data_IF_094700393105
#
_entry.id   IF_094700393105
#
_cell.length_a   1.000
_cell.length_b   1.000
_cell.length_c   1.000
_cell.angle_alpha   90.00
_cell.angle_beta   90.00
_cell.angle_gamma   90.00
#
_symmetry.space_group_name_H-M   'P 1'
#
loop_
_entity.id
_entity.type
_entity.pdbx_description
1 polymer ?
#
# COMPACT_ATOMS: atom_id res chain seq x y z
N UNK A 1 2.30 5.47 19.28
CA UNK A 1 1.98 4.81 18.13
C UNK A 1 2.50 3.40 18.14
N UNK A 2 1.63 2.02 18.11
CA UNK A 2 2.16 0.96 18.07
C UNK A 2 1.18 0.00 16.73
N UNK A 3 1.70 -0.33 15.78
CA UNK A 3 1.55 -1.12 14.32
C UNK A 3 1.00 -2.80 14.84
N UNK A 4 0.45 -2.94 14.75
CA UNK A 4 0.04 -4.13 15.14
C UNK A 4 -0.40 -5.19 14.01
N UNK A 5 -0.82 -4.38 12.58
CA UNK A 5 -1.34 -4.71 11.28
C UNK A 5 -0.06 -4.04 9.99
N UNK A 6 0.72 -4.90 9.28
CA UNK A 6 1.28 -4.04 8.59
C UNK A 6 -0.09 -4.73 6.71
N UNK A 7 -0.41 -3.63 6.23
CA UNK A 7 -1.09 -4.09 4.93
C UNK A 7 -0.79 -3.79 3.77
N UNK A 8 1.06 -4.16 3.71
CA UNK A 8 1.42 -3.61 2.46
C UNK A 8 2.91 -4.76 2.80
N UNK A 9 3.44 -5.80 2.56
CA UNK A 9 4.27 -6.67 2.34
C UNK A 9 4.19 -7.50 1.14
N UNK A 10 5.88 -8.02 0.70
CA UNK A 10 5.47 -8.79 -0.73
C UNK A 10 6.42 -10.07 -0.04
N UNK A 11 6.71 -11.32 -1.06
CA UNK A 11 6.78 -12.09 -1.03
C UNK A 11 7.42 -13.07 -1.92
N UNK A 12 7.98 -13.99 -1.83
CA UNK A 12 8.89 -14.87 -2.96
C UNK A 12 8.21 -14.54 -4.87
N UNK A 13 6.91 -14.26 -4.49
CA UNK A 13 5.49 -14.44 -5.51
C UNK A 13 6.54 -12.56 -6.54
N UNK A 14 5.86 -11.71 -5.69
CA UNK A 14 7.24 -10.59 -6.20
C UNK A 14 8.70 -10.81 -6.42
N UNK A 15 9.32 -11.09 -7.50
CA UNK A 15 10.45 -11.89 -7.90
C UNK A 15 11.86 -10.72 -7.59
N UNK A 16 11.62 -9.50 -6.68
CA UNK A 16 12.86 -8.93 -6.20
C UNK A 16 12.41 -8.99 -4.70
N UNK A 17 11.37 -9.75 -4.28
CA UNK A 17 11.45 -9.66 -2.72
C UNK A 17 12.08 -10.92 -1.89
N UNK A 18 12.56 -11.18 -1.02
CA UNK A 18 13.60 -12.54 -0.76
C UNK A 18 12.89 -13.52 0.47
N UNK A 19 11.56 -13.12 0.86
CA UNK A 19 10.98 -14.06 1.87
C UNK A 19 9.44 -14.59 1.51
N UNK A 20 9.65 -15.48 2.19
CA UNK A 20 8.24 -16.89 1.96
C UNK A 20 7.10 -16.45 2.81
N UNK A 21 5.62 -16.68 2.69
CA UNK A 21 5.38 -16.66 3.38
C UNK A 21 5.37 -16.79 4.86
N UNK A 22 5.69 -18.06 5.22
CA UNK A 22 6.20 -18.62 6.07
C UNK A 22 7.24 -17.98 6.82
N UNK A 23 8.34 -17.54 6.22
CA UNK A 23 9.21 -16.56 7.10
C UNK A 23 8.44 -15.07 7.57
N UNK A 24 8.02 -14.27 6.10
CA UNK A 24 7.06 -13.23 6.80
C UNK A 24 6.24 -13.86 8.41
N UNK A 25 5.79 -14.52 8.30
CA UNK A 25 4.13 -14.57 9.10
C UNK A 25 5.00 -15.11 10.63
N UNK A 26 6.40 -15.74 10.94
CA UNK A 26 7.40 -16.02 11.30
C UNK A 26 7.83 -15.00 12.20
N UNK A 27 8.12 -14.22 11.29
CA UNK A 27 8.91 -12.92 11.46
C UNK A 27 8.16 -11.69 12.64
N UNK A 28 6.09 -11.90 12.06
CA UNK A 28 5.94 -11.05 12.24
C UNK A 28 4.99 -11.66 13.90
N UNK A 29 5.13 -12.95 13.79
CA UNK A 29 4.73 -13.66 15.60
C UNK A 29 6.04 -12.91 16.48
N UNK A 30 7.36 -13.15 16.12
CA UNK A 30 8.54 -12.79 16.96
C UNK A 30 8.55 -11.20 17.59
N UNK A 31 8.03 -10.53 16.27
CA UNK A 31 7.77 -9.07 16.41
C UNK A 31 6.51 -8.53 17.27
N UNK A 32 5.20 -9.61 17.43
CA UNK A 32 4.51 -9.43 17.96
C UNK A 32 3.55 -8.57 17.63
N UNK A 33 3.49 -9.03 16.16
CA UNK A 33 2.17 -8.40 15.23
C UNK A 33 1.06 -9.21 15.21
N UNK A 34 0.00 -8.55 14.87
CA UNK A 34 -1.16 -9.37 15.17
C UNK A 34 -1.56 -9.90 13.88
N UNK A 35 -1.08 -9.09 12.62
CA UNK A 35 -1.68 -9.58 11.46
C UNK A 35 -0.81 -8.90 10.11
N UNK A 36 -0.13 -9.53 9.12
CA UNK A 36 -0.09 -9.18 7.70
C UNK A 36 -0.94 -9.19 6.93
N UNK A 37 -0.49 -8.27 5.78
CA UNK A 37 -1.57 -8.59 4.45
C UNK A 37 -0.21 -9.22 3.47
N UNK A 38 -0.43 -10.24 3.09
CA UNK A 38 0.24 -10.97 1.43
C UNK A 38 -0.06 -9.87 0.30
N UNK A 39 0.35 -9.04 -0.01
CA UNK A 39 0.16 -7.88 -0.85
C UNK A 39 0.89 -7.60 -2.53
N UNK A 40 1.78 -9.34 -2.44
CA UNK A 40 2.30 -9.37 -4.00
C UNK A 40 2.09 -8.12 -4.87
N UNK A 41 3.06 -7.77 -5.81
CA UNK A 41 3.13 -6.96 -6.83
C UNK A 41 1.73 -7.62 -8.31
N UNK A 42 0.92 -7.01 -8.63
CA UNK A 42 -0.02 -7.43 -9.24
C UNK A 42 0.85 -7.48 -11.09
N UNK A 43 0.79 -8.38 -12.12
CA UNK A 43 0.90 -8.76 -13.23
C UNK A 43 1.46 -7.47 -14.15
N UNK A 44 1.46 -6.31 -14.05
CA UNK A 44 1.48 -5.34 -15.24
C UNK A 44 3.12 -4.97 -14.66
N UNK A 45 3.43 -4.59 -13.44
CA UNK A 45 5.00 -4.87 -13.66
C UNK A 45 5.72 -5.97 -13.63
N UNK A 46 7.28 -5.58 -14.44
CA UNK A 46 7.88 -7.04 -15.21
C UNK A 46 8.05 -8.05 -14.29
N UNK A 47 7.99 -7.57 -12.73
CA UNK A 47 8.63 -8.99 -11.97
C UNK A 47 7.12 -9.45 -11.28
N UNK A 48 5.94 -8.16 -11.32
CA UNK A 48 5.23 -9.26 -10.85
C UNK A 48 4.38 -10.43 -10.99
N UNK A 49 3.77 -10.82 -10.02
CA UNK A 49 3.16 -12.41 -9.76
C UNK A 49 1.93 -12.46 -10.67
N UNK A 50 1.89 -13.79 -11.40
CA UNK A 50 1.09 -14.50 -12.07
C UNK A 50 -0.34 -14.08 -11.85
N UNK A 51 -1.53 -13.86 -12.55
CA UNK A 51 -2.69 -14.29 -11.79
C UNK A 51 -3.12 -14.91 -11.13
N UNK A 52 -2.92 -16.25 -11.20
CA UNK A 52 -2.67 -17.28 -10.62
C UNK A 52 -2.61 -17.09 -8.90
N UNK A 53 -1.74 -16.60 -9.01
CA UNK A 53 -1.11 -16.14 -8.04
C UNK A 53 -2.01 -15.66 -6.67
N UNK A 54 -2.70 -14.88 -7.20
CA UNK A 54 -4.13 -13.80 -6.05
C UNK A 54 -5.28 -14.79 -6.51
N UNK A 55 -5.51 -15.57 -7.15
CA UNK A 55 -6.32 -16.84 -7.18
C UNK A 55 -6.71 -17.65 -6.47
N UNK A 56 -5.18 -17.81 -6.02
CA UNK A 56 -4.81 -19.50 -5.13
C UNK A 56 -4.32 -18.87 -3.48
N UNK A 57 -4.26 -17.42 -3.10
CA UNK A 57 -4.21 -17.05 -1.75
C UNK A 57 -4.64 -17.66 -0.72
N UNK A 58 -6.32 -18.42 -0.97
CA UNK A 58 -6.70 -19.18 -0.28
C UNK A 58 -6.17 -20.56 -0.31
N UNK A 59 -5.06 -21.15 -0.36
CA UNK A 59 -4.63 -22.04 -0.61
C UNK A 59 -3.39 -21.69 1.01
N UNK A 60 -3.21 -20.70 1.47
CA UNK A 60 -2.56 -20.13 2.83
C UNK A 60 -3.62 -20.31 3.80
N UNK A 61 -3.03 -20.90 4.98
CA UNK A 61 -3.95 -20.51 6.55
C UNK A 61 -4.29 -19.44 6.60
N UNK A 62 -5.27 -19.19 7.39
CA UNK A 62 -5.81 -17.73 7.63
C UNK A 62 -4.95 -17.41 8.77
N UNK A 63 -4.06 -18.14 9.23
CA UNK A 63 -3.54 -18.14 10.69
C UNK A 63 -1.96 -19.08 10.22
N UNK A 64 -1.33 -17.80 10.25
CA UNK A 64 -0.02 -18.89 10.75
C UNK A 64 1.15 -18.47 11.61
N UNK A 65 1.42 -19.29 12.95
CA UNK A 65 2.22 -18.88 14.13
C UNK A 65 1.20 -17.92 15.02
N UNK A 66 0.45 -17.94 15.16
CA UNK A 66 -0.88 -17.09 15.75
C UNK A 66 -0.70 -15.80 15.12
N UNK A 67 -0.56 -15.15 13.76
CA UNK A 67 -0.44 -14.45 12.96
C UNK A 67 -1.13 -14.15 12.26
N UNK A 68 -2.50 -13.44 11.48
CA UNK A 68 -3.83 -13.29 10.50
C UNK A 68 -3.27 -13.17 9.70
N UNK A 69 -3.04 -13.59 8.84
CA UNK A 69 -3.01 -13.59 6.98
C UNK A 69 -3.93 -12.79 6.27
N UNK A 70 -4.40 -11.75 6.22
CA UNK A 70 -4.71 -11.57 5.24
C UNK A 70 -4.77 -11.48 3.86
N UNK A 71 -5.54 -11.86 2.71
CA UNK A 71 -4.98 -11.93 1.36
C UNK A 71 -5.40 -10.43 0.77
N UNK A 72 -3.73 -10.28 -0.43
CA UNK A 72 -4.23 -8.73 -0.50
C UNK A 72 -3.51 -9.03 -2.07
N UNK A 73 -3.16 -7.28 -2.56
CA UNK A 73 -2.60 -7.50 -3.69
C UNK A 73 -1.93 -6.11 -4.08
N UNK A 74 -1.18 -5.83 -4.67
CA UNK A 74 -0.87 -4.59 -5.02
C UNK A 74 -0.93 -4.15 -6.43
N UNK A 75 -1.94 -3.38 -6.65
CA UNK A 75 -2.37 -3.66 -8.00
C UNK A 75 -1.91 -2.48 -8.53
N UNK A 76 -1.01 -2.43 -10.19
CA UNK A 76 -0.80 -1.28 -10.82
C UNK A 76 -1.72 -0.19 -11.09
N UNK A 77 -2.22 0.80 -11.08
CA UNK A 77 -2.39 1.93 -12.02
C UNK A 77 -1.90 2.45 -13.24
N UNK A 78 -2.62 2.03 -14.75
CA UNK A 78 -2.15 1.67 -15.81
C UNK A 78 -2.58 2.71 -16.54
N UNK A 79 -3.28 3.74 -16.25
CA UNK A 79 -3.53 4.92 -17.02
C UNK A 79 -4.72 6.19 -16.20
N UNK A 80 -4.61 6.95 -17.31
CA UNK A 80 -5.80 8.17 -16.53
C UNK A 80 -6.83 7.94 -16.43
N UNK A 81 -7.72 6.35 -17.06
CA UNK A 81 -9.06 5.89 -16.36
C UNK A 81 -9.22 5.29 -15.23
N UNK A 82 -7.77 4.98 -14.98
CA UNK A 82 -7.93 4.28 -13.34
C UNK A 82 -7.47 2.55 -13.73
N UNK A 83 -7.45 2.25 -14.90
CA UNK A 83 -7.74 0.56 -15.43
C UNK A 83 -6.40 0.46 -14.72
N UNK A 84 -6.89 -0.89 -13.92
CA UNK A 84 -5.86 -2.10 -13.36
C UNK A 84 -5.60 -3.47 -13.64
N UNK A 85 -4.61 -4.02 -13.26
CA UNK A 85 -4.38 -4.72 -13.96
C UNK A 85 -4.47 -6.22 -13.23
N UNK A 86 -5.40 -6.58 -12.15
CA UNK A 86 -6.28 -7.52 -11.77
C UNK A 86 -7.65 -7.31 -12.11
N UNK A 87 -8.65 -8.55 -12.34
CA UNK A 87 -9.51 -8.39 -13.01
C UNK A 87 -10.55 -8.38 -11.48
N UNK A 88 -11.86 -7.82 -11.73
CA UNK A 88 -13.18 -7.78 -10.21
C UNK A 88 -13.14 -8.96 -9.74
N UNK A 89 -12.97 -10.17 -10.09
CA UNK A 89 -13.24 -11.16 -9.46
C UNK A 89 -12.56 -11.90 -8.70
N UNK A 90 -10.77 -11.48 -8.85
CA UNK A 90 -10.16 -11.41 -8.49
C UNK A 90 -10.12 -10.83 -6.90
N UNK A 91 -10.22 -9.04 -7.03
CA UNK A 91 -10.09 -8.39 -6.05
C UNK A 91 -11.04 -8.70 -5.37
N UNK A 92 -12.91 -9.17 -5.41
CA UNK A 92 -13.94 -9.39 -4.41
C UNK A 92 -13.18 -10.51 -3.48
N UNK A 93 -12.14 -11.06 -3.95
CA UNK A 93 -12.07 -12.16 -2.76
C UNK A 93 -10.82 -11.80 -1.89
N UNK A 94 -10.08 -10.38 -2.20
CA UNK A 94 -8.91 -10.13 -1.17
C UNK A 94 -9.79 -9.26 -0.11
N UNK A 95 -8.48 -9.47 0.93
CA UNK A 95 -8.81 -8.46 2.36
C UNK A 95 -8.36 -6.97 1.87
N UNK A 96 -7.79 -6.90 1.50
CA UNK A 96 -6.40 -6.08 1.39
C UNK A 96 -6.22 -5.81 -0.08
N UNK A 97 -7.19 -4.34 -1.16
CA UNK A 97 -6.30 -3.54 -2.40
C UNK A 97 -5.60 -2.68 -2.21
N UNK A 98 -4.06 -2.74 -2.30
CA UNK A 98 -3.34 -1.51 -2.42
C UNK A 98 -3.45 -1.29 -3.83
N UNK A 99 -3.50 0.16 -4.26
CA UNK A 99 -3.58 0.69 -5.91
C UNK A 99 -1.84 1.86 -5.70
N UNK A 100 -1.50 1.63 -6.63
CA UNK A 100 -0.21 2.27 -6.86
C UNK A 100 0.61 2.91 -8.38
N UNK A 101 0.80 3.94 -8.06
CA UNK A 101 1.40 3.91 -9.71
C UNK A 101 3.24 3.15 -9.58
N UNK A 102 3.40 2.47 -10.34
CA UNK A 102 4.94 2.15 -10.53
C UNK A 102 5.70 2.41 -12.47
N UNK A 103 6.41 3.30 -12.57
CA UNK A 103 7.05 3.86 -13.52
C UNK A 103 7.09 3.16 -14.95
N UNK A 104 7.05 1.60 -14.43
CA UNK A 104 7.08 0.37 -15.52
C UNK A 104 5.34 0.29 -16.20
N UNK A 105 4.66 0.87 -15.81
CA UNK A 105 3.41 0.03 -15.96
C UNK A 105 2.14 1.58 -16.26
N UNK A 106 3.17 2.79 -15.66
CA UNK A 106 2.26 3.93 -15.99
C UNK A 106 3.08 4.55 -16.81
N UNK A 107 1.61 4.90 -17.57
CA UNK A 107 2.10 6.28 -19.21
C UNK A 107 2.34 7.47 -18.26
N UNK A 108 3.24 7.83 -19.28
CA UNK A 108 3.89 9.74 -18.56
C UNK A 108 2.86 9.88 -19.09
N UNK A 109 2.38 11.61 -18.01
CA UNK A 109 1.29 12.04 -18.13
C UNK A 109 1.58 13.29 -16.97
N UNK A 110 1.18 14.63 -17.28
CA UNK A 110 1.09 15.42 -15.76
C UNK A 110 0.71 15.63 -15.24
N UNK A 111 0.68 16.49 -13.72
CA UNK A 111 -0.37 16.00 -12.95
C UNK A 111 -1.98 16.38 -12.95
N UNK A 112 -2.49 16.62 -13.96
CA UNK A 112 -3.97 16.64 -14.55
C UNK A 112 -4.05 15.56 -14.54
N UNK A 113 -3.26 14.56 -15.36
CA UNK A 113 -3.14 12.70 -15.87
C UNK A 113 -3.37 12.27 -14.89
N UNK A 114 -2.61 12.42 -13.64
CA UNK A 114 -2.33 11.56 -12.55
C UNK A 114 -3.54 11.96 -11.74
N UNK A 115 -4.36 13.00 -11.49
CA UNK A 115 -5.36 13.52 -10.30
C UNK A 115 -6.60 12.76 -10.88
N UNK A 116 -6.54 12.17 -12.70
CA UNK A 116 -7.54 11.91 -13.18
C UNK A 116 -7.49 10.43 -12.80
N UNK A 117 -6.59 9.41 -12.99
CA UNK A 117 -6.22 8.61 -12.36
C UNK A 117 -6.48 7.95 -10.91
N UNK A 118 -5.90 8.82 -10.18
CA UNK A 118 -6.17 9.00 -8.60
C UNK A 118 -7.63 8.95 -8.65
N UNK A 119 -8.61 9.66 -9.47
CA UNK A 119 -9.81 9.93 -8.87
C UNK A 119 -10.46 9.13 -9.28
N UNK A 120 -10.14 8.09 -10.79
CA UNK A 120 -10.89 7.11 -11.02
C UNK A 120 -10.71 6.00 -10.02
N UNK A 121 -9.25 5.70 -9.30
CA UNK A 121 -8.81 4.88 -8.28
C UNK A 121 -10.17 5.05 -6.78
N UNK A 122 -10.09 6.22 -6.09
CA UNK A 122 -10.26 6.14 -5.21
C UNK A 122 -12.15 6.54 -5.31
N UNK A 123 -12.64 5.75 -6.60
CA UNK A 123 -13.79 5.76 -6.57
C UNK A 123 -14.19 4.16 -6.91
N UNK A 124 -13.22 3.57 -7.17
CA UNK A 124 -13.34 2.18 -7.61
C UNK A 124 -13.57 1.54 -5.71
N UNK A 125 -14.65 0.87 -6.18
CA UNK A 125 -15.38 -0.03 -4.95
C UNK A 125 -14.53 -1.16 -4.36
N UNK A 126 -13.39 -1.71 -5.13
CA UNK A 126 -12.57 -2.71 -4.71
C UNK A 126 -11.19 -2.55 -4.37
N UNK A 127 -11.02 -0.99 -4.20
CA UNK A 127 -9.41 -0.26 -3.80
C UNK A 127 -9.80 0.14 -2.79
N UNK A 128 -8.81 -0.27 -1.99
CA UNK A 128 -8.90 -0.06 -0.24
C UNK A 128 -7.87 1.25 0.01
N UNK A 129 -6.41 1.03 -0.04
CA UNK A 129 -5.50 2.26 0.30
C UNK A 129 -4.88 2.65 -1.25
N UNK A 130 -4.59 3.56 -0.88
CA UNK A 130 -3.78 4.38 -1.98
C UNK A 130 -2.34 4.48 -1.79
N UNK A 131 -1.51 3.79 -2.59
CA UNK A 131 0.22 3.20 -2.17
C UNK A 131 1.39 4.52 -2.02
N UNK A 132 2.07 4.20 -1.24
CA UNK A 132 3.17 5.30 -1.98
C UNK A 132 2.71 6.32 -2.52
N UNK A 133 1.96 7.54 -2.72
CA UNK A 133 1.50 8.28 -3.38
C UNK A 133 2.13 9.51 -3.68
N UNK A 134 3.12 9.79 -2.72
CA UNK A 134 4.28 10.84 -2.13
C UNK A 134 5.33 11.06 -3.74
N UNK A 135 5.52 10.26 -4.55
CA UNK A 135 6.27 9.86 -5.61
C UNK A 135 6.06 11.80 -6.51
N UNK A 136 7.37 12.48 -6.78
CA UNK A 136 7.40 13.97 -7.16
C UNK A 136 7.14 13.67 -8.61
N UNK A 137 7.28 12.25 -9.45
CA UNK A 137 7.15 12.07 -10.48
C UNK A 137 6.07 12.02 -11.26
N UNK A 138 4.75 11.18 -10.01
CA UNK A 138 3.26 11.32 -10.50
C UNK A 138 2.70 12.13 -9.13
N UNK A 139 3.21 13.57 -9.23
CA UNK A 139 2.51 14.53 -8.52
C UNK A 139 0.60 14.72 -8.84
N UNK A 140 -0.01 14.85 -7.84
CA UNK A 140 -1.21 15.08 -8.28
C UNK A 140 -1.82 16.17 -7.16
N UNK A 141 -3.30 16.50 -7.29
CA UNK A 141 -3.77 16.86 -6.43
C UNK A 141 -4.39 16.53 -5.26
N UNK A 142 -3.37 16.79 -4.18
CA UNK A 142 -3.34 16.07 -2.77
C UNK A 142 -4.54 16.32 -2.12
N UNK A 143 -5.20 17.38 -1.98
CA UNK A 143 -6.28 17.97 -1.48
C UNK A 143 -7.39 17.25 -1.95
N UNK A 144 -7.97 17.17 -3.32
CA UNK A 144 -9.01 16.61 -4.19
C UNK A 144 -8.84 14.91 -3.79
N UNK A 145 -7.80 14.44 -3.99
CA UNK A 145 -7.53 13.04 -3.44
C UNK A 145 -7.75 12.78 -2.08
N UNK A 146 -7.88 13.40 -1.16
CA UNK A 146 -8.08 13.28 0.39
C UNK A 146 -9.35 13.19 0.30
N UNK A 147 -9.73 14.14 -0.16
CA UNK A 147 -11.41 14.56 0.11
C UNK A 147 -11.90 13.32 -0.20
N UNK A 148 -11.83 13.21 -1.55
CA UNK A 148 -12.49 12.14 -1.85
C UNK A 148 -12.08 10.61 -1.41
N UNK A 149 -11.44 10.47 -1.16
CA UNK A 149 -10.79 9.32 -0.33
C UNK A 149 -11.86 9.40 1.16
N UNK A 150 -11.72 10.29 1.95
CA UNK A 150 -12.59 10.55 2.84
C UNK A 150 -13.87 9.96 2.71
N UNK A 151 -14.75 10.71 1.19
CA UNK A 151 -15.92 10.26 1.45
C UNK A 151 -16.24 8.76 0.43
N UNK A 152 -15.06 8.23 0.31
CA UNK A 152 -15.38 6.81 -0.15
C UNK A 152 -14.76 5.55 0.64
N UNK A 153 -14.55 6.53 2.49
CA UNK A 153 -13.60 5.51 2.75
C UNK A 153 -12.21 4.59 3.10
N UNK A 154 -11.72 5.65 1.99
CA UNK A 154 -10.36 4.61 1.54
C UNK A 154 -9.40 5.24 2.22
N UNK A 155 -8.19 4.33 2.32
CA UNK A 155 -7.20 5.41 3.78
C UNK A 155 -5.96 5.34 2.55
N UNK A 156 -5.13 6.07 3.13
CA UNK A 156 -4.34 6.77 2.45
C UNK A 156 -2.32 6.03 3.25
N UNK A 157 -1.60 5.90 2.32
CA UNK A 157 -0.49 4.95 2.77
C UNK A 157 0.57 6.01 3.14
N UNK A 158 0.71 5.90 4.25
CA UNK A 158 2.57 6.74 4.70
C UNK A 158 3.52 5.37 4.96
N UNK A 159 4.31 5.27 3.84
CA UNK A 159 5.04 4.11 3.54
C UNK A 159 6.32 3.91 4.07
N UNK A 160 6.64 3.36 4.79
CA UNK A 160 8.12 4.05 5.49
C UNK A 160 9.30 3.06 4.46
N UNK A 161 9.08 2.37 3.44
CA UNK A 161 10.68 2.02 2.65
C UNK A 161 10.61 3.27 1.46
N UNK A 162 9.70 4.45 1.30
CA UNK A 162 9.49 5.42 0.73
C UNK A 162 10.43 6.48 1.54
N UNK A 163 11.08 6.53 3.05
CA UNK A 163 12.16 7.43 3.18
C UNK A 163 13.53 6.73 3.26
N UNK A 164 13.33 5.48 2.63
CA UNK A 164 14.55 4.89 2.33
C UNK A 164 15.05 4.87 1.10
N UNK A 165 14.48 4.35 0.69
CA UNK A 165 14.47 3.89 -0.97
C UNK A 165 13.97 5.56 -2.29
N UNK A 166 12.78 5.95 -1.53
CA UNK A 166 12.58 7.15 -2.35
C UNK A 166 12.32 8.31 -2.02
N UNK A 167 13.43 9.09 -1.28
CA UNK A 167 14.01 10.24 -0.51
C UNK A 167 13.36 11.40 -0.90
N UNK A 168 13.01 11.37 -2.41
CA UNK A 168 12.35 12.70 -2.98
C UNK A 168 11.17 12.94 -2.93
N UNK A 169 10.45 11.80 -2.40
CA UNK A 169 9.24 11.47 -2.03
C UNK A 169 9.34 12.02 -0.40
N UNK A 170 9.68 12.36 0.66
CA UNK A 170 9.50 12.67 1.52
C UNK A 170 8.71 14.10 2.68
N UNK A 171 8.95 14.83 0.99
CA UNK A 171 8.21 16.18 1.46
C UNK A 171 6.45 15.98 1.27
N UNK A 172 6.47 15.43 0.06
CA UNK A 172 5.16 15.04 0.11
C UNK A 172 4.68 14.47 0.34
N UNK A 173 5.02 13.13 1.06
CA UNK A 173 4.59 12.29 2.26
C UNK A 173 3.96 12.77 3.41
N UNK A 174 5.22 13.88 4.15
CA UNK A 174 4.48 14.87 4.56
C UNK A 174 3.46 16.11 4.95
N UNK A 175 3.56 16.52 3.59
CA UNK A 175 2.40 17.28 3.09
C UNK A 175 1.40 16.45 3.04
N UNK A 176 1.16 14.97 2.42
CA UNK A 176 -0.22 14.24 2.28
C UNK A 176 -0.91 13.73 4.04
N UNK A 177 -0.01 13.27 4.74
CA UNK A 177 -0.27 13.44 6.16
C UNK A 177 -0.76 14.56 6.67
N UNK A 178 -0.19 16.10 6.57
CA UNK A 178 -0.71 16.49 7.04
C UNK A 178 -2.25 17.48 6.64
N UNK A 179 -2.38 17.03 5.62
CA UNK A 179 -3.43 17.27 4.66
C UNK A 179 -4.57 16.50 5.54
N UNK A 180 -4.30 15.15 5.43
CA UNK A 180 -5.08 13.66 6.69
C UNK A 180 -5.21 14.16 7.50
N UNK A 181 -4.35 14.68 7.85
CA UNK A 181 -4.71 15.03 9.95
C UNK A 181 -5.88 16.29 9.52
N UNK A 182 -5.67 17.02 8.97
CA UNK A 182 -6.65 18.53 8.70
C UNK A 182 -8.11 17.97 8.76
N UNK A 183 -8.11 17.07 7.74
CA UNK A 183 -9.31 16.50 7.13
C UNK A 183 -9.75 15.70 7.51
N UNK A 184 -9.38 14.98 8.42
CA UNK A 184 -9.38 13.70 9.27
C UNK A 184 -9.68 12.87 9.13
N UNK A 185 -9.08 12.31 7.65
CA UNK A 185 -9.01 11.09 6.93
C UNK A 185 -7.63 9.97 7.54
N UNK A 186 -8.35 8.98 7.32
CA UNK A 186 -7.52 7.51 7.89
C UNK A 186 -6.47 7.29 7.01
N UNK A 187 -5.11 6.99 7.73
CA UNK A 187 -4.10 6.33 6.96
C UNK A 187 -3.81 5.31 7.63
N UNK A 188 -3.22 3.95 6.75
CA UNK A 188 -2.24 3.13 7.30
C UNK A 188 -1.02 3.51 6.97
N UNK A 189 -0.06 3.11 8.14
CA UNK A 189 1.66 2.95 7.99
C UNK A 189 2.04 1.27 8.09
N UNK A 190 2.66 1.30 6.57
CA UNK A 190 3.68 -0.21 6.56
C UNK A 190 5.05 -0.07 6.19
N UNK A 191 5.30 -1.39 6.13
CA UNK A 191 6.42 -1.41 5.92
C UNK A 191 6.98 -1.43 4.17
N UNK A 192 6.07 -1.75 3.46
CA UNK A 192 6.47 -2.37 1.95
C UNK A 192 7.97 -3.30 1.95
N UNK A 193 7.77 -4.26 2.86
CA UNK A 193 8.91 -5.15 3.59
C UNK A 193 8.67 -5.97 1.79
N UNK A 194 10.03 -6.54 1.48
CA UNK A 194 10.81 -7.08 0.29
C UNK A 194 11.90 -8.28 1.00
N UNK A 195 11.80 -7.54 2.68
CA UNK A 195 12.77 -9.02 2.94
C UNK A 195 11.82 -9.16 4.62
N UNK A 196 12.31 -10.36 5.22
CA UNK A 196 11.69 -9.84 6.50
C UNK A 196 12.36 -9.35 7.86
N UNK A 197 13.50 -8.56 7.51
CA UNK A 197 13.83 -7.84 7.96
C UNK A 197 13.42 -6.48 8.14
N UNK A 198 12.65 -6.08 7.20
CA UNK A 198 12.21 -5.06 7.00
C UNK A 198 10.65 -4.69 7.45
N UNK A 199 9.88 -5.82 8.19
CA UNK A 199 9.08 -6.21 8.14
C UNK A 199 8.87 -5.45 9.77
N UNK A 200 8.08 -4.58 9.96
CA UNK A 200 7.81 -4.04 11.15
C UNK A 200 8.48 -2.76 11.32
N UNK A 201 9.61 -2.10 10.13
CA UNK A 201 10.05 -1.28 10.24
C UNK A 201 9.41 0.21 10.01
N UNK A 202 8.78 0.90 10.92
CA UNK A 202 8.01 1.36 10.86
C UNK A 202 8.91 3.54 11.39
N UNK A 203 9.83 3.46 11.89
CA UNK A 203 10.64 4.35 12.64
C UNK A 203 10.48 5.70 11.81
N UNK A 204 10.41 5.88 10.41
CA UNK A 204 10.97 7.03 9.78
C UNK A 204 9.13 7.40 9.66
N UNK A 205 8.45 6.94 9.33
CA UNK A 205 7.41 7.02 9.27
C UNK A 205 6.49 7.20 10.51
N UNK A 206 6.23 6.93 11.31
CA UNK A 206 6.46 7.25 12.69
C UNK A 206 6.94 8.56 13.24
N UNK A 207 8.09 8.25 12.86
CA UNK A 207 9.04 9.20 13.18
C UNK A 207 8.33 11.07 12.49
N UNK A 208 7.95 10.78 11.32
CA UNK A 208 7.32 12.35 10.83
C UNK A 208 6.48 12.41 11.41
N UNK A 209 5.39 11.05 11.36
CA UNK A 209 3.95 11.60 12.25
C UNK A 209 3.95 12.26 13.35
N UNK A 210 5.09 11.80 14.48
CA UNK A 210 4.81 12.26 15.37
C UNK A 210 5.23 13.96 15.34
N UNK A 211 6.31 13.76 14.64
CA UNK A 211 6.60 15.72 14.85
C UNK A 211 5.68 16.81 13.78
N UNK A 212 4.69 16.10 13.56
CA UNK A 212 3.72 16.53 12.75
C UNK A 212 2.39 16.72 13.84
N UNK A 213 2.32 15.76 14.75
CA UNK A 213 1.35 15.48 16.12
C UNK A 213 0.37 15.10 15.35
N UNK A 214 0.54 13.65 14.27
CA UNK A 214 -0.99 13.50 13.69
C UNK A 214 -1.39 12.32 14.77
N UNK A 215 -3.11 12.13 14.94
CA UNK A 215 -3.40 11.64 15.86
C UNK A 215 -3.99 10.40 15.78
N UNK A 216 -3.47 9.65 16.76
CA UNK A 216 -3.41 7.83 16.77
C UNK A 216 -5.05 7.10 16.15
N UNK A 217 -5.51 8.08 16.42
CA UNK A 217 -7.25 7.59 16.18
C UNK A 217 -7.08 7.14 14.87
N UNK A 218 -6.45 7.79 14.19
CA UNK A 218 -6.57 8.04 12.44
C UNK A 218 -5.46 7.00 11.81
N UNK A 219 -5.28 5.89 12.53
CA UNK A 219 -4.13 5.07 11.93
C UNK A 219 -4.26 3.88 12.43
#
# INVERSE_FOLDING_TARGET
MKILLDTHTHTLASTHAYSTVLEMAKYASEAGMEAIAITDHAPAIPDGAHPWHFQNLKAIPREIYGVKILYGAEVNILDLEGNIDLADEVLEKLDVVNASIHAPCYKDGDATDHTSAYLAIVNNPLVDVICHSGSPAFAYDYEKIIDLAKKNHKLIEINNHSFDVRKASIPNCRKIAEICKEKEVGIVVSSDAHITFDLGNYNNALGMLSEISFPEKLV
#
